data_IF_560279985630
#
_entry.id   IF_560279985630
#
_cell.length_a   1.000
_cell.length_b   1.000
_cell.length_c   1.000
_cell.angle_alpha   90.00
_cell.angle_beta   90.00
_cell.angle_gamma   90.00
#
_symmetry.space_group_name_H-M   'P 1'
#
loop_
_entity.id
_entity.type
_entity.pdbx_description
1 polymer ?
#
# COMPACT_ATOMS: atom_id res chain seq x y z
N UNK A 1 30.54 22.38 -9.25
CA UNK A 1 29.02 21.49 -9.51
C UNK A 1 29.42 20.06 -9.70
N UNK A 2 29.24 19.65 -7.97
CA UNK A 2 29.52 18.20 -8.14
C UNK A 2 28.51 16.92 -8.98
N UNK A 3 28.94 16.44 -10.23
CA UNK A 3 27.94 15.36 -10.99
C UNK A 3 27.44 14.48 -10.23
N UNK A 4 26.12 13.92 -9.70
CA UNK A 4 25.91 12.54 -9.55
C UNK A 4 26.03 11.35 -10.23
N UNK A 5 26.52 10.47 -9.77
CA UNK A 5 27.20 9.26 -10.50
C UNK A 5 25.52 8.84 -10.72
N UNK A 6 25.82 8.17 -12.14
CA UNK A 6 24.49 7.38 -13.22
C UNK A 6 23.65 6.45 -12.42
N UNK A 7 24.30 5.47 -10.94
CA UNK A 7 23.68 4.83 -10.71
C UNK A 7 23.04 5.58 -9.16
N UNK A 8 23.62 6.73 -9.05
CA UNK A 8 22.64 7.23 -7.99
C UNK A 8 21.58 8.11 -8.05
N UNK A 9 21.73 8.56 -9.93
CA UNK A 9 20.56 9.57 -10.71
C UNK A 9 18.79 8.21 -10.88
N UNK A 10 19.93 7.38 -11.53
CA UNK A 10 18.96 5.92 -11.56
C UNK A 10 17.99 5.79 -10.15
N UNK A 11 18.93 4.96 -9.17
CA UNK A 11 18.25 4.82 -7.61
C UNK A 11 17.31 6.03 -7.70
N UNK A 12 17.68 7.16 -7.60
CA UNK A 12 16.99 8.30 -6.93
C UNK A 12 15.70 8.55 -8.02
N UNK A 13 15.93 8.31 -9.16
CA UNK A 13 14.82 8.38 -9.94
C UNK A 13 13.49 7.68 -10.17
N UNK A 14 14.07 5.70 -9.88
CA UNK A 14 13.56 5.13 -9.37
C UNK A 14 12.22 5.58 -8.03
N UNK A 15 12.81 5.71 -7.23
CA UNK A 15 12.27 6.55 -6.17
C UNK A 15 11.37 7.01 -6.19
N UNK A 16 11.62 8.50 -7.09
CA UNK A 16 10.77 9.23 -7.60
C UNK A 16 9.49 9.05 -8.67
N UNK A 17 9.75 7.95 -9.23
CA UNK A 17 9.10 7.61 -10.49
C UNK A 17 7.83 6.55 -10.02
N UNK A 18 8.12 5.90 -8.39
CA UNK A 18 7.43 5.48 -7.70
C UNK A 18 6.28 5.66 -6.74
N UNK A 19 6.72 7.55 -6.49
CA UNK A 19 5.61 8.14 -5.54
C UNK A 19 4.88 8.98 -6.57
N UNK A 20 4.89 9.08 -7.88
CA UNK A 20 3.77 9.26 -8.34
C UNK A 20 2.82 8.25 -9.26
N UNK A 21 3.10 7.02 -9.34
CA UNK A 21 2.84 5.51 -9.55
C UNK A 21 1.36 5.34 -9.10
N UNK A 22 -0.01 5.43 -9.20
CA UNK A 22 -1.16 5.11 -8.80
C UNK A 22 -1.25 3.90 -9.37
N UNK A 23 -1.09 2.95 -8.91
CA UNK A 23 -1.70 1.60 -9.07
C UNK A 23 -2.75 1.07 -9.26
N UNK A 24 -3.63 0.63 -10.33
CA UNK A 24 -4.94 0.77 -10.17
C UNK A 24 -4.99 -0.77 -9.10
N UNK A 25 -6.26 -0.31 -8.29
CA UNK A 25 -6.75 -1.80 -7.39
C UNK A 25 -7.82 -2.31 -7.71
N UNK A 26 -7.74 -3.69 -8.43
CA UNK A 26 -8.92 -4.28 -9.10
C UNK A 26 -9.68 -4.45 -8.15
N UNK A 27 -11.34 -4.59 -8.34
CA UNK A 27 -12.70 -4.49 -7.75
C UNK A 27 -12.88 -3.02 -7.24
N UNK A 28 -12.18 -1.99 -7.30
CA UNK A 28 -13.02 -0.55 -7.06
C UNK A 28 -12.76 0.31 -8.44
N UNK A 29 -14.45 0.88 -8.32
CA UNK A 29 -14.36 2.05 -9.33
C UNK A 29 -13.62 3.26 -8.89
N UNK A 30 -13.79 3.75 -10.35
CA UNK A 30 -12.98 5.02 -10.46
C UNK A 30 -13.04 6.50 -9.52
N UNK A 31 -14.41 5.85 -9.18
CA UNK A 31 -14.99 7.61 -8.15
C UNK A 31 -14.05 6.81 -6.78
N UNK A 32 -14.11 5.44 -6.12
CA UNK A 32 -13.68 5.07 -4.99
C UNK A 32 -11.85 4.93 -4.99
N UNK A 33 -11.27 5.19 -6.65
CA UNK A 33 -10.05 5.43 -6.59
C UNK A 33 -9.52 6.89 -6.59
N UNK A 34 -10.79 7.95 -7.28
CA UNK A 34 -10.57 9.25 -6.79
C UNK A 34 -10.41 9.98 -5.10
N UNK A 35 -11.16 8.74 -4.29
CA UNK A 35 -11.34 9.13 -2.70
C UNK A 35 -10.09 8.54 -2.22
N UNK A 36 -9.70 7.50 -2.80
CA UNK A 36 -8.42 6.63 -2.10
C UNK A 36 -6.97 7.59 -2.04
N UNK A 37 -6.90 7.95 -3.64
CA UNK A 37 -6.32 9.35 -4.22
C UNK A 37 -6.52 10.62 -2.99
N UNK A 38 -7.42 11.09 -3.22
CA UNK A 38 -7.38 12.39 -1.79
C UNK A 38 -7.10 11.87 -0.51
N UNK A 39 -7.59 11.17 0.17
CA UNK A 39 -7.22 10.64 1.19
C UNK A 39 -5.47 10.43 1.61
N UNK A 40 -5.32 9.52 0.42
CA UNK A 40 -3.30 9.63 0.06
C UNK A 40 -2.93 11.30 0.47
N UNK A 41 -3.41 12.22 -0.43
CA UNK A 41 -2.69 13.22 -0.74
C UNK A 41 -2.87 14.03 0.44
N UNK A 42 -4.45 13.89 1.40
CA UNK A 42 -4.53 15.13 2.51
C UNK A 42 -3.75 14.69 3.77
N UNK A 43 -3.25 13.41 4.06
CA UNK A 43 -2.57 13.35 5.08
C UNK A 43 -1.17 13.04 4.77
N UNK A 44 -0.87 13.83 5.98
CA UNK A 44 0.80 13.47 5.97
C UNK A 44 1.75 12.57 6.22
N UNK A 45 1.09 11.42 6.35
CA UNK A 45 1.87 10.45 6.23
C UNK A 45 1.26 9.05 5.52
N UNK A 46 0.70 9.29 4.76
CA UNK A 46 0.48 8.69 3.47
C UNK A 46 1.38 9.03 2.17
N UNK A 47 2.04 8.47 1.24
CA UNK A 47 2.20 8.49 0.08
C UNK A 47 1.34 8.11 -0.81
N UNK A 48 1.47 8.41 -2.28
CA UNK A 48 0.66 8.40 -3.31
C UNK A 48 1.02 6.56 -3.75
N UNK A 49 0.63 5.72 -3.50
CA UNK A 49 -0.22 3.85 -4.25
C UNK A 49 0.05 3.72 -2.83
N UNK A 50 0.49 4.40 -1.25
CA UNK A 50 0.10 3.19 -0.27
C UNK A 50 -0.78 2.53 -0.12
N UNK A 51 -2.04 2.51 -0.34
CA UNK A 51 -3.27 2.06 -0.23
C UNK A 51 -3.09 0.87 -1.20
N UNK A 52 -2.50 0.95 -2.42
CA UNK A 52 -2.50 -0.09 -3.46
C UNK A 52 -1.75 -1.03 -2.85
N UNK A 53 -0.14 -0.80 -2.62
CA UNK A 53 0.44 -1.43 -1.96
C UNK A 53 0.14 -1.96 -0.73
N UNK A 54 -0.25 -1.84 -0.10
CA UNK A 54 -1.09 -2.63 1.58
C UNK A 54 -2.42 -3.52 0.56
N UNK A 55 -3.07 -3.45 -0.33
CA UNK A 55 -4.33 -4.37 -0.30
C UNK A 55 -2.94 -5.42 -1.09
N UNK A 56 -1.79 -5.18 -1.70
CA UNK A 56 -0.94 -5.87 -2.49
C UNK A 56 -0.28 -7.10 -1.35
N UNK A 57 0.04 -6.17 -0.37
CA UNK A 57 0.88 -6.62 0.69
C UNK A 57 0.27 -7.71 1.82
N UNK A 58 -1.45 -7.37 1.66
CA UNK A 58 -2.49 -8.22 2.87
C UNK A 58 -2.72 -9.34 1.86
N UNK A 59 -2.76 -8.87 0.41
CA UNK A 59 -3.23 -10.49 -0.74
C UNK A 59 -2.11 -11.44 -0.70
N UNK A 60 -1.34 -10.85 -0.58
CA UNK A 60 0.15 -11.73 -0.85
C UNK A 60 0.45 -12.63 0.49
N UNK A 61 0.01 -12.12 1.76
CA UNK A 61 0.28 -12.74 2.79
C UNK A 61 -1.00 -14.04 3.09
N UNK A 62 -1.96 -13.46 2.25
CA UNK A 62 -3.85 -14.54 2.80
C UNK A 62 -3.78 -15.60 2.15
N UNK A 63 -2.79 -15.15 1.05
CA UNK A 63 -2.88 -16.54 -0.27
C UNK A 63 -1.68 -17.19 0.33
N UNK A 64 -0.94 -16.58 1.13
CA UNK A 64 0.77 -17.26 0.89
C UNK A 64 0.38 -18.91 2.01
N UNK A 65 0.63 -20.10 1.49
CA UNK A 65 0.47 -21.37 2.10
C UNK A 65 1.35 -21.40 3.10
N UNK A 66 2.37 -20.61 3.43
CA UNK A 66 3.56 -20.71 4.97
C UNK A 66 3.01 -19.43 5.97
N UNK A 67 1.89 -18.58 5.64
CA UNK A 67 1.21 -17.85 6.23
C UNK A 67 1.61 -17.66 7.73
N UNK A 68 1.45 -18.90 8.64
CA UNK A 68 1.37 -19.35 9.77
C UNK A 68 2.77 -19.36 10.36
N UNK A 69 3.83 -19.34 9.31
CA UNK A 69 5.51 -19.18 9.67
C UNK A 69 5.75 -17.48 9.70
N UNK A 70 4.69 -16.56 9.56
CA UNK A 70 5.23 -15.59 9.23
C UNK A 70 5.55 -14.62 10.67
N UNK A 71 6.32 -14.62 11.16
CA UNK A 71 6.70 -13.50 12.52
C UNK A 71 6.73 -11.98 12.49
N UNK A 72 5.92 -11.37 13.03
CA UNK A 72 5.97 -9.78 12.96
C UNK A 72 7.27 -9.10 13.46
N UNK A 73 8.75 -10.08 14.07
CA UNK A 73 9.31 -9.26 14.82
C UNK A 73 10.75 -10.01 13.92
N UNK A 74 10.91 -10.61 13.24
CA UNK A 74 11.95 -11.49 12.90
C UNK A 74 12.74 -10.57 11.02
N UNK A 75 11.85 -9.63 10.44
CA UNK A 75 11.78 -8.83 9.77
C UNK A 75 12.24 -7.65 9.60
N UNK A 76 13.51 -7.06 10.08
CA UNK A 76 14.77 -6.10 10.02
C UNK A 76 14.37 -6.08 8.30
N UNK A 77 13.13 -5.56 7.46
CA UNK A 77 13.15 -5.17 6.03
C UNK A 77 14.09 -4.00 5.75
N UNK A 78 14.12 -3.78 4.58
CA UNK A 78 15.35 -2.83 4.38
C UNK A 78 14.44 -1.18 3.96
N UNK A 79 13.40 -1.44 4.94
CA UNK A 79 13.11 0.36 6.07
C UNK A 79 11.73 0.84 4.20
N UNK A 80 12.12 0.17 3.30
CA UNK A 80 11.15 0.40 1.99
C UNK A 80 9.58 -0.43 2.24
N UNK A 81 8.84 0.36 2.40
CA UNK A 81 7.06 0.07 2.86
C UNK A 81 6.73 -0.59 1.33
N UNK A 82 7.10 -0.36 -0.33
CA UNK A 82 6.86 -1.45 -1.06
C UNK A 82 7.76 -2.83 -1.08
N UNK A 83 9.07 -2.74 -0.12
CA UNK A 83 9.83 -3.65 -0.50
C UNK A 83 9.76 -4.60 0.46
N UNK A 84 9.64 -4.34 1.79
CA UNK A 84 9.73 -5.05 3.06
C UNK A 84 8.65 -4.59 3.84
N UNK A 85 7.40 -3.88 3.69
CA UNK A 85 6.40 -3.52 4.46
C UNK A 85 5.53 -4.38 5.71
N UNK A 86 5.70 -4.17 6.75
CA UNK A 86 4.73 -5.38 7.14
C UNK A 86 3.31 -5.56 6.57
N UNK A 87 2.83 -6.62 6.11
CA UNK A 87 1.23 -7.32 5.72
C UNK A 87 0.38 -6.75 6.85
N UNK A 88 0.93 -6.48 8.29
CA UNK A 88 -0.09 -6.45 9.79
C UNK A 88 -0.37 -4.64 9.78
N UNK A 89 0.88 -4.26 9.33
CA UNK A 89 0.89 -2.99 9.69
C UNK A 89 0.04 -2.28 8.26
N UNK A 90 -0.41 -2.82 7.04
CA UNK A 90 -0.61 -2.94 5.53
C UNK A 90 -2.04 -2.56 6.05
N UNK A 91 -2.62 -4.48 7.07
CA UNK A 91 -4.30 -4.42 6.97
C UNK A 91 -4.55 -3.21 8.08
N UNK A 92 -3.72 -2.12 9.16
CA UNK A 92 -4.03 -1.39 9.95
C UNK A 92 -3.86 -0.30 8.79
N UNK A 93 -3.60 0.21 7.97
CA UNK A 93 -3.51 0.99 7.19
C UNK A 93 -4.39 1.30 6.33
N UNK A 94 -5.16 0.18 5.91
CA UNK A 94 -6.17 0.08 4.96
C UNK A 94 -7.53 0.81 5.73
N UNK A 95 -7.50 -0.03 7.18
CA UNK A 95 -8.76 0.55 7.66
C UNK A 95 -8.67 2.14 8.05
N UNK A 96 -7.48 2.39 8.55
CA UNK A 96 -7.27 3.91 8.49
C UNK A 96 -7.53 4.47 7.24
N UNK A 97 -7.31 4.28 6.32
CA UNK A 97 -7.71 4.89 4.65
C UNK A 97 -9.27 4.42 4.54
N UNK A 98 -10.13 3.45 4.74
CA UNK A 98 -11.10 3.31 5.51
C UNK A 98 -11.93 4.37 5.87
N UNK A 99 -11.75 4.55 7.27
CA UNK A 99 -12.16 5.69 7.66
C UNK A 99 -11.79 6.89 7.44
N UNK A 100 -10.64 7.43 6.46
CA UNK A 100 -10.44 8.65 6.26
C UNK A 100 -11.56 8.96 4.54
N UNK A 101 -11.83 7.28 4.15
CA UNK A 101 -13.03 8.07 2.97
C UNK A 101 -14.47 8.02 3.27
N UNK A 102 -15.39 8.40 2.33
CA UNK A 102 -16.63 8.58 2.56
C UNK A 102 -17.34 7.57 2.53
N UNK A 103 -18.66 7.21 3.85
CA UNK A 103 -18.83 6.04 3.59
C UNK A 103 -19.95 5.28 2.43
N UNK A 104 -19.74 6.02 1.13
CA UNK A 104 -20.36 5.43 -0.12
C UNK A 104 -19.41 4.71 -0.34
N UNK A 105 -18.12 4.93 -0.66
CA UNK A 105 -16.73 4.50 -1.17
C UNK A 105 -16.33 3.86 -0.67
N UNK A 106 -15.95 3.58 0.62
CA UNK A 106 -15.35 2.70 1.61
C UNK A 106 -15.94 1.58 1.99
N UNK A 107 -17.18 1.70 1.41
CA UNK A 107 -17.48 0.47 0.88
C UNK A 107 -17.03 -0.37 -0.30
N UNK A 108 -16.78 0.07 -0.79
CA UNK A 108 -15.57 -0.83 -2.05
C UNK A 108 -14.74 -1.40 -1.42
N UNK A 109 -13.49 -0.51 -0.96
CA UNK A 109 -12.96 -0.49 -0.48
C UNK A 109 -12.85 -1.55 0.66
N UNK A 110 -13.58 -1.40 1.77
CA UNK A 110 -13.67 -1.88 2.66
C UNK A 110 -14.37 -4.17 2.46
N UNK A 111 -15.44 -4.22 1.58
CA UNK A 111 -15.63 -5.39 0.71
C UNK A 111 -14.74 -6.01 0.02
N UNK A 112 -13.72 -5.29 -0.30
CA UNK A 112 -12.14 -5.92 -0.81
C UNK A 112 -11.43 -6.61 0.17
N UNK A 113 -11.47 -5.85 1.24
CA UNK A 113 -10.55 -5.76 2.83
C UNK A 113 -10.86 -7.19 3.37
N UNK A 114 -12.20 -7.03 3.65
CA UNK A 114 -13.30 -8.24 4.18
C UNK A 114 -13.04 -9.42 3.33
N UNK A 115 -13.04 -9.74 2.37
CA UNK A 115 -12.87 -10.95 1.22
C UNK A 115 -11.67 -11.34 1.52
N UNK A 116 -10.17 -10.52 1.90
CA UNK A 116 -9.40 -10.92 1.74
C UNK A 116 -9.02 -11.32 3.36
N UNK A 117 -9.19 -10.28 4.08
CA UNK A 117 -9.66 -11.28 5.72
C UNK A 117 -9.97 -12.57 5.43
N UNK A 118 -11.36 -12.60 5.49
CA UNK A 118 -11.89 -14.11 5.28
C UNK A 118 -11.13 -15.38 4.84
N UNK A 119 -10.08 -15.15 4.06
CA UNK A 119 -9.05 -16.23 3.53
C UNK A 119 -7.90 -15.85 4.61
N UNK A 120 -7.95 -15.52 5.76
CA UNK A 120 -6.42 -15.19 6.60
C UNK A 120 -6.83 -16.43 7.54
#
# INVERSE_FOLDING_TARGET
MSRKRPGQVRAGQHLRDHLTYRPRIRGLSSAAHAEVARVETSRNHLYVGYTADAVRMWRNLVHNPYRRLWVEYEHDGCGVWQCCGSPFEARTLLEAVIVGMSRRRARELRSLVDQLDDLY
#
